data_IF_836830971657
#
_entry.id   IF_836830971657
#
_cell.length_a   1.000
_cell.length_b   1.000
_cell.length_c   1.000
_cell.angle_alpha   90.00
_cell.angle_beta   90.00
_cell.angle_gamma   90.00
#
_symmetry.space_group_name_H-M   'P 1'
#
loop_
_entity.id
_entity.type
_entity.pdbx_description
1 polymer ?
#
# COMPACT_ATOMS: atom_id res chain seq x y z
N UNK A 1 15.82 13.17 -27.26
CA UNK A 1 15.24 11.95 -26.69
C UNK A 1 14.42 12.36 -25.18
N UNK A 2 13.62 12.26 -24.87
CA UNK A 2 12.52 12.94 -23.81
C UNK A 2 13.40 12.85 -22.50
N UNK A 3 13.36 13.95 -21.59
CA UNK A 3 14.24 14.09 -20.68
C UNK A 3 13.47 12.84 -19.24
N UNK A 4 12.18 12.56 -19.98
CA UNK A 4 11.69 11.22 -19.03
C UNK A 4 12.36 9.89 -19.46
N UNK A 5 13.23 9.62 -20.77
CA UNK A 5 13.79 8.20 -20.87
C UNK A 5 14.87 8.67 -20.09
N UNK A 6 15.52 9.35 -20.01
CA UNK A 6 16.84 9.50 -19.43
C UNK A 6 16.89 9.25 -17.84
N UNK A 7 15.53 9.99 -17.34
CA UNK A 7 15.67 9.27 -15.82
C UNK A 7 14.94 8.30 -15.86
N UNK A 8 14.27 7.14 -16.59
CA UNK A 8 14.18 6.19 -16.52
C UNK A 8 15.23 5.32 -16.64
N UNK A 9 16.16 5.42 -17.66
CA UNK A 9 17.66 4.71 -17.68
C UNK A 9 18.17 5.38 -16.41
N UNK A 10 18.58 6.09 -16.30
CA UNK A 10 19.09 6.55 -14.84
C UNK A 10 18.66 5.54 -13.70
N UNK A 11 17.77 5.65 -13.33
CA UNK A 11 16.96 4.55 -12.09
C UNK A 11 16.93 3.06 -12.54
N UNK A 12 16.84 2.81 -13.96
CA UNK A 12 17.25 1.39 -13.88
C UNK A 12 18.97 0.93 -13.59
N UNK A 13 19.54 1.51 -14.23
CA UNK A 13 21.46 2.04 -14.14
C UNK A 13 21.76 1.90 -12.45
N UNK A 14 20.81 2.43 -11.93
CA UNK A 14 21.05 2.55 -10.45
C UNK A 14 20.39 1.62 -9.84
N UNK A 15 19.40 0.84 -10.08
CA UNK A 15 18.56 -0.29 -9.61
C UNK A 15 20.03 -1.59 -9.96
N UNK A 16 20.21 -1.59 -10.73
CA UNK A 16 21.10 -2.72 -11.14
C UNK A 16 22.22 -2.77 -10.60
N UNK A 17 22.95 -1.45 -10.26
CA UNK A 17 24.12 -1.44 -9.50
C UNK A 17 24.14 -1.45 -8.35
N UNK A 18 23.34 -0.93 -7.58
CA UNK A 18 22.99 -1.00 -5.92
C UNK A 18 22.66 -2.53 -5.88
N UNK A 19 20.79 -2.85 -6.52
CA UNK A 19 20.23 -4.12 -6.22
C UNK A 19 20.62 -5.36 -7.19
N UNK A 20 21.60 -5.44 -8.07
CA UNK A 20 22.25 -6.38 -8.82
C UNK A 20 21.01 -7.12 -9.34
N UNK A 21 20.78 -8.55 -9.78
CA UNK A 21 19.95 -9.17 -10.22
C UNK A 21 18.34 -8.63 -9.48
N UNK A 22 18.20 -8.43 -8.07
CA UNK A 22 17.01 -8.51 -7.47
C UNK A 22 16.56 -6.91 -7.94
N UNK A 23 17.86 -5.69 -8.62
CA UNK A 23 17.41 -4.43 -8.64
C UNK A 23 16.34 -4.82 -10.09
N UNK A 24 16.71 -5.44 -11.51
CA UNK A 24 16.12 -5.44 -12.55
C UNK A 24 15.34 -6.41 -12.47
N UNK A 25 14.92 -7.38 -11.37
CA UNK A 25 13.19 -7.95 -11.13
C UNK A 25 12.54 -6.67 -10.32
N UNK A 26 12.73 -6.02 -10.01
CA UNK A 26 12.38 -4.75 -8.86
C UNK A 26 12.00 -3.97 -10.14
N UNK A 27 12.45 -3.34 -10.87
CA UNK A 27 12.27 -2.38 -11.81
C UNK A 27 11.37 -2.92 -12.75
N UNK A 28 11.64 -4.49 -13.43
CA UNK A 28 10.02 -4.69 -14.00
C UNK A 28 9.50 -5.00 -13.46
N UNK A 29 8.87 -5.25 -12.22
CA UNK A 29 8.26 -5.51 -11.49
C UNK A 29 7.03 -4.16 -11.10
N UNK A 30 8.21 -3.07 -11.59
CA UNK A 30 7.01 -1.45 -11.61
C UNK A 30 6.15 -1.71 -13.01
N UNK A 31 6.80 -2.06 -14.13
CA UNK A 31 5.82 -1.74 -15.34
C UNK A 31 5.01 -3.04 -15.55
N UNK A 32 5.04 -4.52 -14.95
CA UNK A 32 4.02 -5.50 -14.52
C UNK A 32 2.81 -4.95 -13.65
N UNK A 33 3.34 -4.21 -12.20
CA UNK A 33 2.42 -3.50 -11.77
C UNK A 33 1.20 -2.40 -12.12
N UNK A 34 2.15 -1.60 -13.01
CA UNK A 34 1.87 -0.41 -13.96
C UNK A 34 0.14 -0.96 -15.00
N UNK A 35 0.85 -1.90 -15.56
CA UNK A 35 0.22 -2.82 -16.71
C UNK A 35 -1.05 -3.47 -15.70
N UNK A 36 -1.00 -3.87 -14.57
CA UNK A 36 -1.81 -4.86 -13.56
C UNK A 36 -3.25 -3.48 -13.61
N UNK A 37 -2.56 -2.47 -12.82
CA UNK A 37 -3.25 -1.36 -12.76
C UNK A 37 -4.18 -0.28 -14.05
N UNK A 38 -3.25 -0.43 -15.25
CA UNK A 38 -4.25 -0.22 -16.23
C UNK A 38 -5.37 -1.11 -16.48
N UNK A 39 -4.91 -2.55 -16.52
CA UNK A 39 -5.94 -3.13 -17.04
C UNK A 39 -7.06 -2.97 -16.23
N UNK A 40 -6.64 -3.35 -14.64
CA UNK A 40 -7.70 -2.80 -13.66
C UNK A 40 -9.11 -1.63 -13.91
N UNK A 41 -8.16 -0.64 -13.99
CA UNK A 41 -8.81 0.68 -14.64
C UNK A 41 -9.76 0.51 -15.86
N UNK A 42 -8.97 -0.18 -16.76
CA UNK A 42 -9.98 -0.68 -18.56
C UNK A 42 -11.27 -1.29 -17.60
N UNK A 43 -11.01 -2.35 -17.01
CA UNK A 43 -12.05 -3.24 -16.47
C UNK A 43 -12.96 -2.65 -15.65
N UNK A 44 -13.11 -1.55 -14.62
CA UNK A 44 -13.99 -0.92 -14.35
C UNK A 44 -14.51 0.17 -15.03
N UNK A 45 -14.63 0.47 -16.11
CA UNK A 45 -14.85 1.00 -16.90
C UNK A 45 -16.58 0.30 -17.34
N UNK A 46 -16.93 -0.52 -17.30
CA UNK A 46 -18.04 -1.81 -17.51
C UNK A 46 -18.63 -1.84 -16.59
N UNK A 47 -19.99 -1.35 -16.55
CA UNK A 47 -20.61 -0.80 -15.40
C UNK A 47 -21.17 -2.12 -14.68
N UNK A 48 -20.60 -3.03 -15.16
CA UNK A 48 -21.64 -4.44 -14.45
C UNK A 48 -20.14 -5.38 -13.84
N UNK A 49 -19.11 -4.69 -13.58
CA UNK A 49 -18.04 -4.85 -12.83
C UNK A 49 -17.88 -4.19 -11.41
N UNK A 50 -17.83 -4.84 -10.66
CA UNK A 50 -17.65 -4.19 -8.96
C UNK A 50 -16.49 -3.87 -9.07
N UNK A 51 -16.38 -2.73 -8.86
CA UNK A 51 -14.58 -1.95 -8.33
C UNK A 51 -13.96 -2.62 -7.02
N UNK A 52 -14.91 -2.73 -6.22
CA UNK A 52 -14.12 -3.26 -5.11
C UNK A 52 -13.52 -4.79 -5.29
N UNK A 53 -14.46 -5.62 -5.94
CA UNK A 53 -13.85 -6.62 -6.90
C UNK A 53 -12.49 -6.99 -7.79
N UNK A 54 -12.52 -6.27 -8.42
CA UNK A 54 -11.70 -6.02 -9.33
C UNK A 54 -10.13 -5.32 -8.24
N UNK A 55 -10.62 -4.64 -7.51
CA UNK A 55 -9.47 -4.14 -6.38
C UNK A 55 -8.87 -4.83 -5.65
N UNK A 56 -9.53 -6.15 -4.96
CA UNK A 56 -9.12 -7.16 -4.43
C UNK A 56 -8.57 -8.26 -5.55
N UNK A 57 -9.03 -8.30 -6.46
CA UNK A 57 -7.88 -9.24 -7.51
C UNK A 57 -6.41 -8.50 -7.99
N UNK A 58 -6.83 -7.31 -8.35
CA UNK A 58 -5.54 -6.55 -8.36
C UNK A 58 -4.44 -6.18 -7.47
N UNK A 59 -4.76 -6.24 -6.40
CA UNK A 59 -3.83 -6.46 -5.52
C UNK A 59 -3.43 -7.69 -4.82
N UNK A 60 -4.39 -8.29 -5.26
CA UNK A 60 -3.69 -10.25 -5.07
C UNK A 60 -2.61 -10.44 -6.08
N UNK A 61 -3.10 -9.63 -7.28
CA UNK A 61 -1.75 -9.90 -8.04
C UNK A 61 -0.94 -9.33 -7.88
N UNK A 62 -0.43 -7.89 -8.03
CA UNK A 62 0.43 -7.01 -7.19
C UNK A 62 1.24 -7.33 -5.99
N UNK A 63 0.04 -7.96 -5.21
CA UNK A 63 0.72 -8.56 -4.19
C UNK A 63 1.90 -9.76 -4.64
N UNK A 64 1.64 -10.54 -5.41
CA UNK A 64 1.97 -11.95 -5.75
C UNK A 64 3.51 -11.48 -6.66
N UNK A 65 2.77 -10.22 -7.77
CA UNK A 65 4.44 -9.92 -8.42
C UNK A 65 5.44 -9.54 -7.85
N UNK A 66 4.60 -8.46 -6.64
CA UNK A 66 5.95 -7.55 -5.82
C UNK A 66 6.57 -8.30 -5.11
N UNK A 67 6.19 -10.04 -3.93
CA UNK A 67 6.35 -10.76 -3.09
C UNK A 67 7.39 -11.78 -3.77
N UNK A 68 6.77 -12.00 -4.74
CA UNK A 68 7.59 -13.54 -5.27
C UNK A 68 8.65 -13.26 -6.35
N UNK A 69 8.07 -12.22 -6.90
CA UNK A 69 8.72 -12.07 -8.14
C UNK A 69 10.17 -11.57 -8.16
N UNK A 70 9.98 -10.50 -6.93
CA UNK A 70 11.18 -9.88 -6.47
C UNK A 70 12.11 -10.94 -5.69
N UNK A 71 11.66 -11.14 -4.53
CA UNK A 71 11.97 -11.87 -3.32
C UNK A 71 12.34 -13.61 -3.44
N UNK A 72 11.81 -13.86 -4.36
CA UNK A 72 11.84 -15.49 -4.29
C UNK A 72 11.27 -16.15 -3.82
N UNK A 73 10.73 -17.81 -4.00
CA UNK A 73 9.90 -18.27 -3.35
C UNK A 73 10.07 -18.49 -2.40
N UNK A 74 9.58 -18.24 -0.65
CA UNK A 74 10.31 -18.43 0.24
C UNK A 74 8.85 -18.56 1.91
N UNK A 75 9.83 -19.14 2.69
CA UNK A 75 8.53 -19.05 3.94
C UNK A 75 8.39 -17.56 4.46
N UNK A 76 9.51 -16.79 3.88
CA UNK A 76 9.27 -15.31 4.12
C UNK A 76 8.37 -14.65 3.46
N UNK A 77 8.32 -14.63 2.12
CA UNK A 77 7.41 -14.39 0.92
C UNK A 77 5.92 -14.77 1.24
N UNK A 78 5.47 -16.14 1.54
CA UNK A 78 4.13 -16.64 1.76
C UNK A 78 3.86 -16.44 3.10
N UNK A 79 4.68 -15.80 3.77
CA UNK A 79 3.62 -15.72 5.08
C UNK A 79 3.64 -13.96 5.12
N UNK A 80 4.33 -12.98 4.55
CA UNK A 80 3.97 -11.63 3.75
C UNK A 80 3.01 -11.76 3.33
N UNK A 81 2.94 -12.88 2.26
CA UNK A 81 1.93 -12.53 0.74
C UNK A 81 0.15 -12.88 2.12
N UNK A 82 0.19 -13.72 2.93
CA UNK A 82 -0.95 -14.02 3.34
C UNK A 82 -1.20 -13.18 4.40
N UNK A 83 -0.66 -12.40 5.67
CA UNK A 83 -0.52 -11.23 6.52
C UNK A 83 -1.21 -10.25 5.60
N UNK A 84 -0.56 -10.02 4.18
CA UNK A 84 -1.26 -8.53 3.43
C UNK A 84 -2.38 -9.01 2.58
N UNK A 85 -3.12 -10.63 2.17
CA UNK A 85 -4.43 -10.64 2.24
C UNK A 85 -5.64 -10.52 3.41
N UNK A 86 -5.33 -10.78 4.38
CA UNK A 86 -5.45 -10.63 5.90
C UNK A 86 -6.04 -9.20 6.11
N UNK A 87 -4.88 -8.21 5.74
CA UNK A 87 -4.87 -7.15 6.16
C UNK A 87 -5.53 -6.37 4.78
N UNK A 88 -5.96 -6.58 3.63
CA UNK A 88 -6.21 -5.82 2.47
C UNK A 88 -8.12 -6.21 2.67
N UNK A 89 -8.41 -7.42 3.42
CA UNK A 89 -9.54 -7.86 3.06
C UNK A 89 -10.41 -7.05 4.52
N UNK A 90 -9.55 -6.85 5.94
CA UNK A 90 -9.74 -6.43 7.18
C UNK A 90 -10.29 -5.08 6.31
N UNK A 91 -9.10 -4.29 6.11
CA UNK A 91 -9.26 -2.66 5.80
C UNK A 91 -10.06 -2.13 4.55
N UNK A 92 -10.77 -3.70 3.19
CA UNK A 92 -11.48 -2.63 2.70
C UNK A 92 -13.06 -2.70 3.13
N UNK A 93 -13.09 -3.47 4.09
CA UNK A 93 -14.51 -3.36 5.08
C UNK A 93 -14.68 -2.41 5.72
N UNK A 94 -13.05 -2.02 6.25
CA UNK A 94 -13.16 -0.80 6.58
C UNK A 94 -14.01 0.98 6.40
N UNK A 95 -12.46 0.68 4.81
CA UNK A 95 -13.24 1.40 4.32
C UNK A 95 -14.01 1.87 3.42
N UNK A 96 -14.71 0.83 2.91
CA UNK A 96 -16.28 0.82 2.84
C UNK A 96 -17.08 1.62 3.75
N UNK A 97 -16.80 0.72 4.93
CA UNK A 97 -17.93 1.38 6.36
C UNK A 97 -17.44 2.54 6.35
N UNK A 98 -15.96 3.42 6.08
CA UNK A 98 -15.72 5.00 6.16
C UNK A 98 -16.17 6.08 5.28
N UNK A 99 -16.08 5.12 4.10
CA UNK A 99 -16.69 5.79 2.67
C UNK A 99 -18.05 6.22 2.48
N UNK A 100 -18.57 5.21 3.07
CA UNK A 100 -19.99 5.34 2.69
C UNK A 100 -20.50 6.63 3.94
N UNK A 101 -20.05 6.82 5.31
CA UNK A 101 -20.32 8.01 6.20
C UNK A 101 -19.41 9.32 6.05
N UNK A 102 -18.23 9.13 5.35
CA UNK A 102 -17.34 10.46 4.76
C UNK A 102 -17.99 11.58 4.16
N UNK A 103 -19.38 10.86 3.50
CA UNK A 103 -19.81 12.15 2.13
C UNK A 103 -19.35 12.29 1.32
N UNK A 104 -18.00 12.04 1.07
CA UNK A 104 -17.10 12.44 0.05
C UNK A 104 -17.41 11.65 -1.46
N UNK A 105 -17.65 12.13 -2.28
CA UNK A 105 -18.25 11.29 -3.71
C UNK A 105 -17.98 11.89 -4.50
N UNK A 106 -17.06 11.56 -5.81
CA UNK A 106 -16.67 11.99 -6.67
C UNK A 106 -15.81 13.45 -6.90
N UNK A 107 -16.00 14.51 -8.08
CA UNK A 107 -14.48 15.54 -7.82
C UNK A 107 -14.78 16.61 -7.03
N UNK A 108 -14.07 17.11 -6.54
CA UNK A 108 -13.58 18.42 -5.58
C UNK A 108 -14.30 19.63 -6.78
N UNK A 109 -15.21 20.53 -6.11
CA UNK A 109 -14.83 21.72 -6.64
C UNK A 109 -13.82 22.25 -7.08
N UNK A 110 -12.83 22.03 -6.63
CA UNK A 110 -11.28 22.85 -7.24
C UNK A 110 -10.75 21.72 -8.61
N UNK A 111 -11.36 20.71 -8.59
CA UNK A 111 -11.18 20.22 -9.84
C UNK A 111 -12.43 20.05 -10.91
N UNK A 112 -13.59 20.81 -10.73
CA UNK A 112 -14.78 20.60 -11.00
C UNK A 112 -14.79 21.54 -12.40
N UNK A 113 -13.74 22.83 -12.51
CA UNK A 113 -13.51 23.53 -13.20
C UNK A 113 -12.82 22.87 -14.65
N UNK A 114 -11.92 22.31 -15.12
CA UNK A 114 -11.13 21.09 -15.50
C UNK A 114 -12.21 20.18 -15.86
N UNK A 115 -12.93 19.50 -15.16
CA UNK A 115 -13.34 18.35 -16.05
C UNK A 115 -14.71 19.09 -16.73
N UNK A 116 -14.91 19.91 -16.33
CA UNK A 116 -16.29 20.81 -16.69
C UNK A 116 -16.86 20.05 -18.27
N UNK A 117 -15.31 20.19 -18.94
CA UNK A 117 -15.47 20.10 -20.71
C UNK A 117 -16.24 18.45 -21.01
N UNK A 118 -16.18 17.48 -19.90
CA UNK A 118 -16.39 16.03 -20.04
C UNK A 118 -17.55 15.54 -19.60
N UNK A 119 -18.24 14.64 -20.04
CA UNK A 119 -19.47 14.09 -19.53
C UNK A 119 -18.92 13.64 -18.03
N UNK A 120 -19.77 14.04 -16.96
CA UNK A 120 -19.62 13.68 -15.17
C UNK A 120 -20.43 12.82 -15.18
N UNK A 121 -20.75 12.32 -16.05
CA UNK A 121 -21.57 10.96 -15.79
C UNK A 121 -20.67 9.52 -16.17
N UNK A 122 -20.18 9.21 -15.06
CA UNK A 122 -18.97 7.45 -15.25
C UNK A 122 -20.03 7.12 -14.33
N UNK A 123 -20.72 5.85 -15.20
CA UNK A 123 -21.79 4.77 -14.79
C UNK A 123 -21.25 3.86 -13.48
N UNK A 124 -20.54 4.32 -13.24
CA UNK A 124 -19.39 3.73 -12.15
C UNK A 124 -19.75 4.02 -10.61
N UNK A 125 -19.73 3.01 -9.54
CA UNK A 125 -20.23 4.15 -8.17
C UNK A 125 -18.76 4.38 -7.63
N UNK A 126 -19.13 5.70 -7.55
CA UNK A 126 -17.59 6.87 -6.60
C UNK A 126 -17.54 6.44 -5.56
N UNK A 127 -18.34 6.06 -4.77
CA UNK A 127 -17.91 5.29 -3.69
C UNK A 127 -17.05 4.17 -3.81
N UNK A 128 -17.58 3.28 -4.66
CA UNK A 128 -16.00 2.18 -4.65
C UNK A 128 -15.17 2.67 -5.76
N UNK A 129 -15.03 3.28 -5.92
CA UNK A 129 -14.06 3.81 -7.24
C UNK A 129 -13.03 4.38 -5.62
N UNK A 130 -13.36 5.31 -5.10
CA UNK A 130 -12.79 5.89 -3.93
C UNK A 130 -12.10 4.92 -2.60
N UNK A 131 -13.13 4.21 -2.60
CA UNK A 131 -12.64 3.04 -1.88
C UNK A 131 -11.37 2.18 -2.52
N UNK A 132 -11.64 2.12 -3.41
CA UNK A 132 -10.59 1.26 -4.63
C UNK A 132 -9.04 2.29 -4.48
N UNK A 133 -9.20 3.23 -4.53
CA UNK A 133 -8.04 4.41 -4.81
C UNK A 133 -7.15 3.85 -3.77
N UNK A 134 -8.15 4.16 -2.23
CA UNK A 134 -7.48 4.50 -1.32
C UNK A 134 -6.55 3.08 -1.06
N UNK A 135 -6.98 1.75 -1.16
CA UNK A 135 -6.69 0.32 -1.09
C UNK A 135 -5.25 0.20 -2.19
N UNK A 136 -5.71 0.43 -3.51
CA UNK A 136 -4.41 0.53 -4.05
C UNK A 136 -3.33 1.51 -4.01
N UNK A 137 -3.63 2.93 -3.06
CA UNK A 137 -2.97 3.57 -2.50
C UNK A 137 -1.74 3.54 -2.01
N UNK A 138 -2.33 2.26 -0.97
CA UNK A 138 -1.98 1.50 0.48
C UNK A 138 -1.01 0.36 -0.05
N UNK A 139 -1.64 -0.21 -0.33
CA UNK A 139 -0.79 -1.53 -0.58
C UNK A 139 0.46 -1.65 -1.24
N UNK A 140 1.38 -1.08 -1.88
CA UNK A 140 2.64 -0.87 -1.38
C UNK A 140 3.64 -1.02 -0.53
N UNK A 141 3.41 0.25 0.71
CA UNK A 141 3.46 0.71 2.04
C UNK A 141 3.12 -0.74 2.91
N UNK A 142 2.03 -1.63 2.51
CA UNK A 142 1.56 -2.76 3.25
C UNK A 142 2.30 -3.68 3.01
N UNK A 143 2.78 -3.94 1.63
CA UNK A 143 3.67 -5.05 1.63
C UNK A 143 5.31 -4.98 1.63
N UNK A 144 5.98 -3.71 1.68
CA UNK A 144 7.14 -3.47 2.35
C UNK A 144 7.42 -3.45 4.03
N UNK A 145 6.37 -3.09 4.46
CA UNK A 145 6.20 -3.61 5.74
C UNK A 145 5.69 -4.75 6.22
N UNK A 146 5.21 -5.71 5.60
CA UNK A 146 5.16 -7.10 5.75
C UNK A 146 6.51 -8.03 5.51
N UNK A 147 7.18 -7.39 4.50
CA UNK A 147 8.45 -8.40 3.55
C UNK A 147 9.18 -8.03 4.99
N UNK A 148 9.37 -6.61 5.06
CA UNK A 148 10.59 -6.05 5.93
C UNK A 148 10.53 -6.96 7.50
N UNK A 149 9.45 -7.41 8.25
CA UNK A 149 8.91 -7.80 8.89
C UNK A 149 9.46 -9.11 9.19
N UNK A 150 8.63 -10.00 8.15
CA UNK A 150 8.95 -11.32 7.83
C UNK A 150 10.20 -11.62 7.79
N UNK A 151 11.38 -10.66 7.35
CA UNK A 151 12.64 -11.39 7.03
C UNK A 151 13.44 -11.03 7.89
N UNK A 152 13.08 -9.74 8.67
CA UNK A 152 14.03 -9.54 10.00
C UNK A 152 13.50 -10.94 11.52
N UNK A 153 12.30 -10.89 11.32
CA UNK A 153 11.72 -12.50 12.48
C UNK A 153 12.34 -13.61 11.89
N UNK A 154 12.67 -14.05 10.18
CA UNK A 154 13.63 -15.58 10.56
C UNK A 154 15.10 -15.18 10.45
N UNK A 155 15.47 -13.69 10.74
CA UNK A 155 17.11 -13.27 11.03
C UNK A 155 16.92 -13.11 12.37
N UNK A 156 16.51 -13.23 13.09
CA UNK A 156 16.06 -13.68 14.58
C UNK A 156 15.93 -14.45 14.86
N UNK A 157 15.04 -15.68 14.00
CA UNK A 157 15.05 -17.09 14.58
C UNK A 157 16.53 -17.60 14.12
N UNK A 158 16.89 -17.27 12.69
CA UNK A 158 18.60 -18.01 12.46
C UNK A 158 19.28 -17.93 13.51
N UNK A 159 19.17 -16.43 13.95
CA UNK A 159 20.23 -16.11 15.05
C UNK A 159 20.34 -16.91 16.51
N UNK A 160 18.98 -16.79 16.93
CA UNK A 160 18.68 -17.12 18.31
C UNK A 160 17.47 -18.43 17.79
N UNK A 161 17.86 -20.01 17.70
CA UNK A 161 17.08 -20.96 17.36
C UNK A 161 15.94 -21.03 18.49
N UNK A 162 16.72 -20.99 19.82
CA UNK A 162 15.49 -21.14 20.81
C UNK A 162 14.64 -20.40 21.28
N UNK A 163 14.35 -19.02 20.77
CA UNK A 163 13.73 -17.87 20.94
C UNK A 163 12.27 -18.71 21.26
N UNK A 164 11.80 -18.14 22.30
CA UNK A 164 10.35 -18.07 21.96
C UNK A 164 8.84 -17.48 21.47
N UNK A 165 8.42 -18.31 20.91
CA UNK A 165 7.10 -17.65 19.88
C UNK A 165 6.78 -16.36 20.87
N UNK A 166 6.18 -16.21 22.06
CA UNK A 166 5.84 -14.62 22.34
C UNK A 166 7.29 -13.58 22.09
N UNK A 167 8.12 -13.90 22.51
CA UNK A 167 9.58 -13.10 22.31
C UNK A 167 9.73 -12.63 21.00
N UNK A 168 9.69 -14.11 20.01
CA UNK A 168 9.79 -13.54 19.07
C UNK A 168 8.41 -12.91 18.21
N UNK A 169 6.82 -12.86 17.98
CA UNK A 169 6.40 -11.89 18.59
C UNK A 169 6.33 -10.61 18.99
N UNK A 170 6.85 -9.93 19.65
CA UNK A 170 7.60 -9.07 20.25
C UNK A 170 8.27 -8.21 19.67
N UNK A 171 9.13 -9.30 19.52
CA UNK A 171 10.67 -8.21 18.56
C UNK A 171 9.81 -8.11 17.21
N UNK A 172 8.72 -8.64 16.67
CA UNK A 172 7.79 -8.36 15.39
C UNK A 172 7.67 -7.18 15.11
N UNK A 173 6.49 -6.76 16.87
CA UNK A 173 6.05 -5.61 17.05
C UNK A 173 7.06 -4.31 17.08
N UNK A 174 7.88 -4.63 17.72
CA UNK A 174 9.25 -3.77 17.85
C UNK A 174 9.78 -2.98 16.84
N UNK A 175 9.78 -4.00 16.28
CA UNK A 175 10.53 -3.95 13.98
C UNK A 175 9.40 -2.62 13.67
N UNK A 176 8.10 -3.70 13.77
CA UNK A 176 7.47 -2.70 12.66
C UNK A 176 6.60 -1.51 13.63
N UNK A 177 7.04 -1.03 15.09
CA UNK A 177 6.59 0.42 15.31
C UNK A 177 7.96 1.17 14.98
N UNK A 178 8.77 0.88 14.94
CA UNK A 178 10.08 1.70 14.09
C UNK A 178 9.74 2.01 12.90
N UNK A 179 9.02 1.10 11.71
CA UNK A 179 8.72 1.01 10.43
C UNK A 179 7.39 2.48 10.74
N UNK A 180 6.43 2.36 11.50
CA UNK A 180 5.07 2.77 11.48
C UNK A 180 5.50 4.07 11.54
N UNK A 181 6.71 4.53 12.19
CA UNK A 181 6.94 5.88 12.54
C UNK A 181 7.51 7.04 11.42
N UNK A 182 8.27 6.03 10.16
CA UNK A 182 9.17 6.31 9.68
C UNK A 182 7.97 6.18 8.04
N UNK A 183 7.02 5.37 8.38
CA UNK A 183 5.99 5.43 7.09
C UNK A 183 4.86 6.36 7.59
N UNK A 184 4.25 6.74 8.40
CA UNK A 184 3.85 8.03 8.83
C UNK A 184 4.10 9.49 8.20
N UNK A 185 5.50 9.75 8.09
CA UNK A 185 6.47 10.92 8.05
C UNK A 185 6.52 10.95 6.52
N UNK A 186 6.82 9.46 5.80
CA UNK A 186 6.59 9.73 4.18
C UNK A 186 5.02 9.74 3.95
N UNK A 187 4.40 9.46 4.72
CA UNK A 187 2.63 10.13 3.88
C UNK A 187 2.68 11.49 4.51
N UNK A 188 2.96 11.94 5.79
CA UNK A 188 3.20 13.48 5.45
C UNK A 188 3.71 14.10 4.61
N UNK A 189 4.55 13.57 4.00
CA UNK A 189 5.24 14.85 3.07
C UNK A 189 5.02 14.62 1.85
N UNK A 190 4.51 13.17 1.83
CA UNK A 190 4.13 12.99 0.36
C UNK A 190 2.60 13.91 -0.05
N UNK A 191 2.05 13.90 1.41
CA UNK A 191 0.80 15.00 0.91
C UNK A 191 1.18 16.38 0.88
N UNK A 192 1.67 16.79 2.21
CA UNK A 192 2.21 18.68 1.95
C UNK A 192 3.44 18.73 1.00
N UNK A 193 4.33 18.00 0.49
CA UNK A 193 4.81 18.50 -0.66
C UNK A 193 3.89 18.08 -2.19
N UNK A 194 3.31 17.24 -2.41
CA UNK A 194 2.30 16.60 -3.11
C UNK A 194 1.54 17.78 -3.42
N UNK A 195 1.21 19.09 -2.62
CA UNK A 195 -0.24 19.32 -2.64
C UNK A 195 0.58 21.38 -2.70
N UNK A 196 1.68 21.21 -1.99
CA UNK A 196 2.05 22.73 -1.52
C UNK A 196 1.77 23.94 -2.55
N UNK A 197 1.63 23.97 -3.86
CA UNK A 197 0.92 24.96 -4.61
C UNK A 197 0.11 25.44 -4.46
N UNK A 198 -1.15 24.25 -3.80
CA UNK A 198 -2.29 23.98 -3.38
C UNK A 198 -2.59 24.91 -2.03
N UNK A 199 -1.57 24.59 -1.10
CA UNK A 199 -1.99 25.18 0.17
C UNK A 199 -1.21 26.60 -0.39
N UNK A 200 -0.35 26.86 -0.64
CA UNK A 200 -0.43 28.58 -1.09
C UNK A 200 -1.46 28.78 -1.54
N UNK A 201 -2.15 28.41 -2.63
CA UNK A 201 -3.53 29.00 -3.44
C UNK A 201 -4.36 29.16 -1.97
N UNK A 202 -4.67 28.62 -1.24
CA UNK A 202 -5.55 29.04 -0.19
C UNK A 202 -5.25 30.22 0.49
N UNK A 203 -4.07 29.82 0.82
CA UNK A 203 -3.49 31.46 1.44
C UNK A 203 -3.67 32.12 0.76
N UNK A 204 -3.16 32.41 -0.33
CA UNK A 204 -3.24 33.87 -1.03
C UNK A 204 -4.65 34.02 -1.33
N UNK A 205 -5.47 32.84 -1.26
CA UNK A 205 -6.94 33.70 -1.43
C UNK A 205 -7.49 33.81 0.20
N UNK A 206 -6.93 33.86 0.82
CA UNK A 206 -7.87 34.22 2.27
C UNK A 206 -8.53 32.81 2.82
N UNK A 207 -8.61 31.68 2.87
CA UNK A 207 -9.45 30.44 2.75
C UNK A 207 -9.20 30.37 4.11
N UNK A 208 -10.13 30.58 5.39
CA UNK A 208 -9.81 29.70 6.48
C UNK A 208 -8.94 28.60 6.66
N UNK A 209 -8.94 28.33 7.48
CA UNK A 209 -8.17 27.03 8.16
C UNK A 209 -9.26 25.97 8.07
N UNK A 210 -10.35 26.69 9.00
CA UNK A 210 -11.58 25.74 8.61
C UNK A 210 -12.20 24.97 7.14
N UNK A 211 -12.59 25.90 6.27
CA UNK A 211 -12.40 26.12 4.64
C UNK A 211 -11.60 25.23 3.95
N UNK A 212 -10.47 25.04 4.22
CA UNK A 212 -8.93 24.09 3.96
C UNK A 212 -9.35 22.58 4.39
N UNK A 213 -9.70 22.70 5.63
CA UNK A 213 -9.43 21.02 6.43
C UNK A 213 -11.05 20.53 5.55
N UNK A 214 -12.19 21.65 5.20
CA UNK A 214 -13.28 21.09 4.94
C UNK A 214 -13.73 21.06 3.35
N UNK A 215 -12.40 21.20 2.58
CA UNK A 215 -12.50 21.35 1.13
C UNK A 215 -12.11 19.93 1.07
N UNK A 216 -12.68 19.33 -0.16
CA UNK A 216 -13.25 18.06 -0.46
C UNK A 216 -12.20 17.30 -0.94
N UNK A 217 -10.82 18.11 -1.42
CA UNK A 217 -10.36 17.73 -2.07
C UNK A 217 -8.72 17.33 -0.96
N UNK A 218 -8.48 18.13 0.06
CA UNK A 218 -7.93 17.94 1.32
C UNK A 218 -8.30 16.91 1.98
N UNK A 219 -10.10 16.63 2.60
CA UNK A 219 -10.73 16.01 3.79
C UNK A 219 -10.74 14.59 2.56
N UNK A 220 -10.47 14.61 1.69
CA UNK A 220 -10.49 12.87 0.49
C UNK A 220 -8.87 12.53 0.62
N UNK A 221 -7.77 13.21 0.68
CA UNK A 221 -6.34 13.19 0.89
C UNK A 221 -6.50 12.40 2.29
N UNK A 222 -6.68 13.37 3.37
CA UNK A 222 -6.84 12.91 4.84
C UNK A 222 -7.21 11.78 4.92
N UNK A 223 -8.69 11.43 4.90
CA UNK A 223 -8.97 10.15 4.68
C UNK A 223 -8.32 9.67 4.28
N UNK A 224 -7.54 9.38 3.27
CA UNK A 224 -6.42 8.48 2.41
C UNK A 224 -5.40 8.18 3.23
N UNK A 225 -4.72 8.83 3.51
CA UNK A 225 -3.79 8.87 4.50
C UNK A 225 -4.23 8.51 5.66
N UNK A 226 -4.97 8.54 6.46
CA UNK A 226 -5.57 8.09 7.86
C UNK A 226 -5.67 6.31 7.56
N UNK A 227 -6.40 6.13 6.64
CA UNK A 227 -6.85 4.66 6.10
C UNK A 227 -5.51 3.99 5.79
N UNK A 228 -4.63 4.58 5.17
CA UNK A 228 -3.64 4.05 4.72
C UNK A 228 -2.43 3.94 6.45
N UNK A 229 -2.34 4.81 6.96
CA UNK A 229 -1.51 4.93 8.34
C UNK A 229 -2.50 3.92 8.98
N UNK A 230 -3.09 3.09 9.31
CA UNK A 230 -4.46 2.28 9.61
C UNK A 230 -4.07 1.08 8.91
N UNK A 231 -4.13 0.86 7.87
CA UNK A 231 -3.07 -0.63 7.06
C UNK A 231 -2.21 -0.53 7.35
N UNK A 232 -0.88 0.27 7.35
CA UNK A 232 0.14 -0.33 8.09
C UNK A 232 0.40 -0.44 9.89
N UNK A 233 -0.68 0.18 10.59
CA UNK A 233 -0.56 0.00 12.00
C UNK A 233 -1.10 -1.79 12.20
N UNK A 234 -2.00 -1.86 10.81
CA UNK A 234 -2.98 -3.45 11.20
C UNK A 234 -1.71 -4.71 10.54
N UNK A 235 -0.84 -4.68 9.30
CA UNK A 235 -0.31 -4.89 9.00
C UNK A 235 0.91 -5.34 10.38
N UNK A 236 1.36 -4.63 10.54
CA UNK A 236 2.51 -4.98 11.87
C UNK A 236 1.96 -5.86 12.94
N UNK A 237 1.20 -6.60 13.33
CA UNK A 237 0.66 -7.04 14.74
C UNK A 237 0.31 -8.57 13.83
N UNK A 238 -0.74 -8.43 12.70
CA UNK A 238 -0.64 -9.79 11.77
C UNK A 238 0.37 -10.44 11.41
N UNK A 239 1.34 -9.32 10.57
CA UNK A 239 2.77 -9.95 10.13
C UNK A 239 3.07 -10.48 11.19
N UNK A 240 3.42 -9.91 12.41
CA UNK A 240 4.27 -11.02 13.84
C UNK A 240 3.40 -11.73 13.90
N UNK A 241 2.49 -11.93 13.98
CA UNK A 241 1.71 -12.98 14.91
C UNK A 241 1.91 -14.83 13.56
N UNK A 242 1.45 -14.27 12.56
CA UNK A 242 1.45 -15.38 11.61
C UNK A 242 3.01 -15.53 11.48
N UNK A 243 3.75 -14.77 10.96
CA UNK A 243 5.09 -15.27 11.15
C UNK A 243 5.79 -16.05 12.49
N UNK A 244 5.07 -15.60 13.41
CA UNK A 244 5.85 -16.35 14.84
C UNK A 244 5.19 -17.37 14.89
N UNK A 245 3.83 -17.41 14.63
CA UNK A 245 3.24 -18.54 14.44
C UNK A 245 3.94 -20.34 13.60
N UNK A 246 3.89 -19.42 12.35
CA UNK A 246 4.53 -20.44 11.33
C UNK A 246 6.46 -20.88 11.20
N UNK A 247 7.06 -20.01 11.87
CA UNK A 247 8.41 -20.02 12.24
C UNK A 247 8.48 -21.13 13.38
N UNK A 248 8.15 -20.81 14.26
CA UNK A 248 7.87 -22.31 15.79
C UNK A 248 7.14 -23.08 15.17
N UNK A 249 6.29 -23.15 14.99
CA UNK A 249 6.15 -24.45 14.31
C UNK A 249 6.70 -25.25 13.53
N UNK A 250 7.36 -24.76 12.15
CA UNK A 250 8.54 -25.38 11.43
C UNK A 250 9.25 -26.07 12.01
N UNK A 251 9.74 -25.18 13.48
CA UNK A 251 10.77 -25.12 13.97
C UNK A 251 10.80 -26.91 14.35
N UNK A 252 9.57 -26.77 15.78
CA UNK A 252 8.88 -28.00 16.27
C UNK A 252 9.04 -29.32 15.16
N UNK A 253 8.73 -29.22 14.01
CA UNK A 253 8.15 -30.24 13.08
C UNK A 253 9.78 -30.73 12.74
N UNK A 254 10.85 -29.77 12.55
CA UNK A 254 11.96 -30.29 12.17
C UNK A 254 12.41 -31.06 13.61
N UNK A 255 12.23 -30.42 14.81
CA UNK A 255 13.17 -30.98 15.92
C UNK A 255 12.75 -32.64 15.97
N UNK A 256 10.84 -32.80 15.92
CA UNK A 256 10.63 -33.98 15.66
C UNK A 256 10.79 -35.14 14.80
N UNK A 257 11.63 -34.86 13.69
CA UNK A 257 12.03 -35.67 12.52
C UNK A 257 13.27 -36.26 12.45
N UNK A 258 13.79 -35.60 13.51
CA UNK A 258 15.50 -35.53 13.72
C UNK A 258 16.34 -36.54 14.97
#
# INVERSE_FOLDING_TARGET
MNVLVWLTAILFILMIVIGGKKGVRSFLSLFLNFGVLFITIFLMTNQKNSPIILTLIACTVISWISLFFINEMSSKTVTAFISTMITIVILLLFIVFVTEKSMVRGFGAESTEEISIFSLYIGVNFVQIGASVIIMSTIGAILDVAISIATSMHEILHHNPLISRRKLFTSGLSIGRDILGTDTNTLFFAFFGGYLSLLIWFKDLSYSIGEIVNSKIFATELIMIFCAGIGIALIIPITSSVNAYYLTKKRDTIQDAS
#
